data_IF_133107272031
#
_entry.id   IF_133107272031
#
_cell.length_a   1.000
_cell.length_b   1.000
_cell.length_c   1.000
_cell.angle_alpha   90.00
_cell.angle_beta   90.00
_cell.angle_gamma   90.00
#
_symmetry.space_group_name_H-M   'P 1'
#
loop_
_entity.id
_entity.type
_entity.pdbx_description
1 polymer ?
#
# COMPACT_ATOMS: atom_id res chain seq x y z
N UNK A 1 -2.17 0.51 24.41
CA UNK A 1 -2.74 1.30 23.12
C UNK A 1 -2.29 0.91 21.91
N UNK A 2 -3.85 1.04 21.17
CA UNK A 2 -4.25 0.51 20.69
C UNK A 2 -3.06 0.73 19.06
N UNK A 3 -2.58 -0.81 19.18
CA UNK A 3 -1.87 -0.14 17.63
C UNK A 3 -2.70 0.39 16.32
N UNK A 4 -2.31 1.20 15.28
CA UNK A 4 -3.00 1.63 14.56
C UNK A 4 -3.02 0.48 13.58
N UNK A 5 -4.59 0.39 12.83
CA UNK A 5 -4.94 -0.37 12.44
C UNK A 5 -4.34 -1.40 10.98
N UNK A 6 -3.57 -2.29 11.39
CA UNK A 6 -2.71 -2.73 9.95
C UNK A 6 -4.01 -3.30 9.87
N UNK A 7 -3.28 -3.37 8.00
CA UNK A 7 -4.55 -3.75 6.86
C UNK A 7 -3.89 -5.33 6.90
N UNK A 8 -4.80 -5.89 6.57
CA UNK A 8 -4.82 -7.74 6.32
C UNK A 8 -4.99 -7.72 5.12
N UNK A 9 -4.23 -8.02 4.46
CA UNK A 9 -4.33 -8.99 3.13
C UNK A 9 -4.11 -10.87 3.16
N UNK A 10 -4.88 -11.25 2.35
CA UNK A 10 -4.90 -12.94 2.17
C UNK A 10 -4.36 -13.16 0.88
N UNK A 11 -3.23 -13.60 0.45
CA UNK A 11 -2.09 -13.74 -0.73
C UNK A 11 -1.50 -14.69 -0.20
N UNK A 12 -1.37 -15.81 -0.71
CA UNK A 12 -0.32 -17.01 -0.62
C UNK A 12 0.81 -16.53 -0.42
N UNK A 13 1.35 -16.86 1.30
CA UNK A 13 2.60 -16.68 1.45
C UNK A 13 3.87 -17.22 0.85
N UNK A 14 5.18 -16.49 0.99
CA UNK A 14 6.52 -16.39 0.65
C UNK A 14 6.72 -15.67 -0.75
N UNK A 15 5.65 -14.67 -1.17
CA UNK A 15 5.79 -13.73 -1.82
C UNK A 15 6.41 -12.50 -1.40
N UNK A 16 7.30 -11.04 -2.25
CA UNK A 16 7.62 -10.31 -1.72
C UNK A 16 6.30 -9.42 -2.37
N UNK A 17 5.52 -8.49 -1.21
CA UNK A 17 4.31 -7.64 -1.41
C UNK A 17 4.88 -6.51 -1.53
N UNK A 18 4.20 -5.15 -1.56
CA UNK A 18 4.58 -3.62 -1.68
C UNK A 18 2.87 -3.17 -2.19
N UNK A 19 3.08 -1.89 -1.31
CA UNK A 19 1.53 -1.09 -1.61
C UNK A 19 2.04 0.27 -2.65
N UNK A 20 1.92 0.50 -2.92
CA UNK A 20 1.44 2.39 -3.41
C UNK A 20 0.78 3.17 -3.11
N UNK A 21 0.41 4.25 -2.31
CA UNK A 21 -0.46 4.60 -1.71
C UNK A 21 -0.70 5.95 -2.53
N UNK A 22 -2.08 6.67 -2.61
CA UNK A 22 -2.51 7.44 -3.39
C UNK A 22 -3.29 8.45 -2.99
N UNK A 23 -3.38 9.34 -2.79
CA UNK A 23 -4.19 10.70 -2.14
C UNK A 23 -5.16 10.82 -2.96
N UNK A 24 -6.39 10.51 -2.59
CA UNK A 24 -7.76 10.61 -3.67
C UNK A 24 -8.17 12.20 -4.06
N UNK A 25 -7.99 13.40 -3.17
CA UNK A 25 -7.95 14.84 -3.40
C UNK A 25 -6.94 15.07 -4.56
N UNK A 26 -5.90 15.04 -4.80
CA UNK A 26 -4.80 15.34 -5.80
C UNK A 26 -3.68 14.27 -6.56
N UNK A 27 -4.06 13.44 -6.20
CA UNK A 27 -3.39 11.96 -6.62
C UNK A 27 -2.02 11.66 -5.87
N UNK A 28 -1.81 12.70 -5.19
CA UNK A 28 -0.40 12.80 -4.73
C UNK A 28 0.05 11.12 -4.31
N UNK A 29 1.23 11.18 -4.37
CA UNK A 29 2.26 9.30 -4.23
C UNK A 29 2.54 9.96 -2.26
N UNK A 30 2.53 8.46 -1.71
CA UNK A 30 3.26 8.85 -0.45
C UNK A 30 4.75 8.31 -0.84
N UNK A 31 5.44 9.16 -0.41
CA UNK A 31 7.06 8.83 -0.38
C UNK A 31 7.45 8.07 0.99
N UNK A 32 7.75 7.12 0.96
CA UNK A 32 8.24 6.31 2.08
C UNK A 32 9.55 6.92 3.27
N UNK A 33 10.24 7.49 2.08
CA UNK A 33 11.80 7.80 2.44
C UNK A 33 11.64 8.99 3.04
N UNK A 34 11.20 10.29 2.40
CA UNK A 34 10.85 11.40 3.20
C UNK A 34 9.64 11.59 4.04
N UNK A 35 8.84 10.68 4.25
CA UNK A 35 7.20 10.68 5.21
C UNK A 35 6.57 12.01 4.81
N UNK A 36 6.71 12.01 3.20
CA UNK A 36 5.88 12.70 2.53
C UNK A 36 4.77 12.75 1.55
N UNK A 37 3.86 13.88 0.68
CA UNK A 37 3.24 13.43 -0.36
C UNK A 37 3.64 13.86 -1.61
N UNK A 38 4.05 13.57 -2.19
CA UNK A 38 5.12 13.90 -3.56
C UNK A 38 4.17 14.18 -4.84
N UNK A 39 4.10 15.50 -5.19
CA UNK A 39 3.02 15.56 -6.54
C UNK A 39 3.48 14.67 -7.75
N UNK A 40 2.07 14.66 -8.66
CA UNK A 40 2.45 13.89 -9.86
C UNK A 40 2.80 15.26 -10.85
N UNK A 41 3.85 14.57 -11.10
CA UNK A 41 5.28 15.00 -12.55
C UNK A 41 6.40 15.35 -11.56
N UNK A 42 6.43 15.06 -10.31
CA UNK A 42 7.96 15.02 -9.70
C UNK A 42 8.14 14.03 -9.38
N UNK A 43 7.10 13.03 -9.40
CA UNK A 43 7.14 11.40 -9.01
C UNK A 43 7.49 11.11 -10.53
N UNK A 44 8.94 10.18 -10.66
CA UNK A 44 8.81 9.35 -12.19
C UNK A 44 8.93 8.06 -11.37
N UNK A 45 9.15 7.22 -12.80
CA UNK A 45 9.18 5.93 -12.14
C UNK A 45 10.14 5.15 -11.56
N UNK A 46 11.22 5.79 -11.58
CA UNK A 46 12.43 5.62 -11.30
C UNK A 46 12.77 5.17 -9.61
N UNK A 47 11.54 6.21 -9.07
CA UNK A 47 11.44 6.45 -7.77
C UNK A 47 10.77 5.38 -7.05
N UNK A 48 10.44 4.02 -7.34
CA UNK A 48 9.24 3.50 -7.48
C UNK A 48 9.46 2.83 -5.86
N UNK A 49 10.92 2.23 -5.65
CA UNK A 49 11.79 1.88 -4.37
C UNK A 49 11.45 2.82 -3.36
N UNK A 50 11.03 4.15 -3.80
CA UNK A 50 11.44 5.38 -2.49
C UNK A 50 9.54 5.35 -1.85
N UNK A 51 8.86 5.22 -2.75
CA UNK A 51 7.08 4.79 -2.19
C UNK A 51 6.73 3.89 -2.23
N UNK A 52 7.46 2.30 -2.20
CA UNK A 52 6.84 1.01 -1.75
C UNK A 52 6.68 1.06 -0.01
N UNK A 53 5.58 0.87 -0.06
CA UNK A 53 5.19 0.52 1.27
C UNK A 53 5.48 -1.54 1.59
N UNK A 54 6.08 -1.24 2.42
CA UNK A 54 6.64 -2.91 2.42
C UNK A 54 5.75 -3.59 2.79
N UNK A 55 5.19 -4.74 2.78
CA UNK A 55 4.18 -5.45 3.56
C UNK A 55 4.47 -6.90 3.72
N UNK A 56 4.09 -6.85 5.41
CA UNK A 56 5.01 -7.98 6.30
C UNK A 56 4.14 -9.35 6.05
N UNK A 57 4.76 -10.58 5.05
CA UNK A 57 3.92 -11.97 5.31
C UNK A 57 4.09 -12.01 6.95
N UNK A 58 3.01 -12.77 7.33
CA UNK A 58 2.90 -13.16 9.09
C UNK A 58 2.55 -14.83 8.46
N UNK A 59 2.89 -15.16 7.49
CA UNK A 59 2.59 -16.70 7.41
C UNK A 59 0.79 -16.81 7.42
N UNK A 60 0.85 -18.38 7.11
CA UNK A 60 -0.96 -18.67 7.03
C UNK A 60 -1.66 -17.71 6.08
N UNK A 61 -0.84 -17.78 4.75
CA UNK A 61 -1.61 -16.75 3.89
C UNK A 61 -2.08 -15.30 4.47
N UNK A 62 -1.69 -14.88 5.27
CA UNK A 62 -1.79 -13.23 5.44
C UNK A 62 -0.57 -12.68 5.53
N UNK A 63 -1.25 -11.25 5.04
CA UNK A 63 -0.34 -10.16 4.99
C UNK A 63 -0.72 -9.17 5.66
N UNK A 64 0.44 -8.06 6.33
CA UNK A 64 -0.21 -6.68 6.86
C UNK A 64 0.49 -5.22 6.09
N UNK A 65 -0.34 -4.73 5.81
CA UNK A 65 0.42 -3.62 5.43
C UNK A 65 0.03 -2.67 7.25
N UNK A 66 1.64 -1.70 6.65
CA UNK A 66 1.69 -1.09 7.66
C UNK A 66 1.02 0.49 7.23
N UNK A 67 0.32 1.04 8.59
CA UNK A 67 -0.68 2.19 7.63
C UNK A 67 -0.38 3.38 9.17
N UNK A 68 0.40 4.43 8.81
CA UNK A 68 0.44 5.39 9.99
C UNK A 68 -0.66 5.99 10.49
N UNK A 69 -1.54 5.86 10.93
CA UNK A 69 -2.74 6.85 11.27
C UNK A 69 -2.62 7.95 11.69
N UNK A 70 -1.81 8.45 11.42
CA UNK A 70 -1.64 9.81 11.72
C UNK A 70 -1.97 11.14 10.51
N UNK A 71 -2.17 10.14 9.71
CA UNK A 71 -2.73 11.19 7.82
C UNK A 71 -4.23 11.42 8.01
N UNK A 72 -4.91 12.31 8.09
CA UNK A 72 -6.44 12.39 8.13
C UNK A 72 -6.45 12.46 6.35
N UNK A 73 -7.62 11.60 5.64
CA UNK A 73 -7.69 11.76 4.36
C UNK A 73 -8.78 10.31 3.50
N UNK A 74 -8.66 10.63 2.26
CA UNK A 74 -9.21 9.32 1.58
C UNK A 74 -8.04 8.96 0.28
N UNK A 75 -7.64 7.48 0.51
CA UNK A 75 -6.76 6.97 -0.29
C UNK A 75 -6.93 5.97 -1.41
N UNK A 76 -6.34 5.79 -2.07
CA UNK A 76 -6.28 4.47 -3.05
C UNK A 76 -4.79 3.67 -2.69
N UNK A 77 -4.69 2.54 -1.76
CA UNK A 77 -3.92 2.01 -1.79
C UNK A 77 -3.92 0.61 -2.91
N UNK A 78 -2.69 0.59 -3.64
CA UNK A 78 -2.91 -0.46 -4.59
C UNK A 78 -1.70 -1.40 -4.31
N UNK A 79 -1.81 -2.52 -4.47
CA UNK A 79 -0.80 -3.61 -4.03
C UNK A 79 -0.64 -4.41 -5.36
N UNK A 80 0.69 -4.71 -5.17
CA UNK A 80 1.55 -5.15 -6.15
C UNK A 80 2.23 -6.66 -5.82
N UNK A 81 2.52 -7.02 -6.61
CA UNK A 81 3.84 -8.62 -6.70
C UNK A 81 4.80 -8.08 -7.34
N UNK A 82 6.08 -8.05 -6.19
CA UNK A 82 7.13 -7.86 -6.61
C UNK A 82 7.64 -8.98 -7.05
N UNK A 83 8.69 -9.04 -8.50
CA UNK A 83 8.85 -10.44 -9.09
C UNK A 83 10.37 -10.41 -9.24
N UNK A 84 11.12 -9.52 -8.62
CA UNK A 84 12.22 -8.89 -8.46
C UNK A 84 13.23 -8.67 -7.19
N UNK A 85 14.38 -8.66 -6.86
CA UNK A 85 14.80 -7.91 -5.71
C UNK A 85 14.30 -6.31 -5.33
N UNK A 86 13.66 -5.69 -6.39
CA UNK A 86 13.61 -4.59 -6.13
C UNK A 86 11.84 -4.10 -6.83
N UNK A 87 10.98 -2.90 -6.16
CA UNK A 87 9.50 -2.77 -6.74
C UNK A 87 9.77 -2.20 -8.59
N UNK A 88 9.57 -2.94 -9.37
CA UNK A 88 9.53 -2.29 -10.58
C UNK A 88 8.04 -1.69 -11.21
N UNK A 89 8.19 -0.97 -12.34
CA UNK A 89 6.92 -0.56 -12.83
C UNK A 89 6.17 -1.66 -13.63
N UNK A 90 6.81 -2.52 -14.00
CA UNK A 90 6.35 -4.13 -14.53
C UNK A 90 5.96 -4.97 -13.53
N UNK A 91 6.18 -4.88 -12.37
CA UNK A 91 5.25 -5.35 -10.98
C UNK A 91 4.21 -5.59 -11.52
N UNK A 92 3.29 -7.01 -11.06
CA UNK A 92 2.05 -7.07 -10.95
C UNK A 92 0.95 -6.22 -10.09
N UNK A 93 -0.17 -6.10 -10.72
CA UNK A 93 -1.07 -5.48 -9.89
C UNK A 93 -1.88 -6.57 -9.01
N UNK A 94 -1.87 -7.02 -7.90
CA UNK A 94 -2.89 -7.64 -7.11
C UNK A 94 -4.44 -7.45 -6.78
N UNK A 95 -4.77 -5.81 -7.00
CA UNK A 95 -5.60 -5.08 -7.01
C UNK A 95 -5.04 -3.63 -5.86
N UNK A 96 -6.26 -3.56 -5.70
CA UNK A 96 -6.62 -1.76 -4.94
C UNK A 96 -7.59 -1.84 -3.62
N UNK A 97 -7.58 -1.11 -2.70
CA UNK A 97 -8.51 -0.81 -1.69
C UNK A 97 -8.71 0.68 -1.54
N UNK A 98 -9.74 1.35 -1.38
CA UNK A 98 -10.00 2.45 -0.43
C UNK A 98 -9.96 2.91 0.90
N UNK A 99 -8.98 3.64 1.56
CA UNK A 99 -8.96 3.65 2.31
C UNK A 99 -9.39 5.06 3.13
N UNK A 100 -10.45 5.21 3.90
CA UNK A 100 -10.96 6.43 4.67
C UNK A 100 -10.22 7.16 6.15
N UNK A 101 -9.22 7.52 6.19
CA UNK A 101 -8.50 7.85 7.50
C UNK A 101 -9.49 9.04 8.38
N UNK A 102 -10.56 8.85 9.07
CA UNK A 102 -10.68 9.74 10.24
C UNK A 102 -9.82 10.31 11.69
N UNK A 103 -8.83 10.26 11.50
CA UNK A 103 -7.96 10.59 12.46
C UNK A 103 -7.51 9.49 12.96
N UNK A 104 -8.09 8.80 14.04
CA UNK A 104 -6.65 7.73 14.38
C UNK A 104 -7.17 6.45 13.84
N UNK A 105 -8.76 6.21 13.24
CA UNK A 105 -9.68 5.06 12.44
C UNK A 105 -9.71 5.47 11.35
N UNK A 106 -8.84 3.81 10.82
CA UNK A 106 -8.47 3.51 9.63
C UNK A 106 -10.43 2.49 9.53
N UNK A 107 -10.77 3.13 8.60
CA UNK A 107 -11.92 2.44 7.71
C UNK A 107 -12.01 2.01 6.35
N UNK A 108 -11.57 1.15 6.24
CA UNK A 108 -11.02 -0.09 4.91
C UNK A 108 -12.43 -0.13 4.02
N UNK A 109 -12.93 -0.08 2.77
CA UNK A 109 -13.84 -0.94 2.43
C UNK A 109 -13.71 -1.50 1.00
N UNK A 110 -13.23 -3.18 1.72
CA UNK A 110 -12.99 -3.74 0.35
C UNK A 110 -12.45 -5.06 1.40
N UNK A 111 -12.80 -6.42 0.90
CA UNK A 111 -11.84 -7.39 1.02
C UNK A 111 -11.19 -7.80 -0.17
N UNK A 112 -10.01 -7.84 -0.64
CA UNK A 112 -9.24 -8.33 -1.46
C UNK A 112 -9.42 -9.50 -1.78
N UNK A 113 -10.40 -10.31 -2.50
CA UNK A 113 -10.28 -11.12 -3.11
C UNK A 113 -9.32 -11.25 -3.95
N UNK A 114 -7.91 -11.77 -4.38
CA UNK A 114 -7.11 -12.02 -5.10
C UNK A 114 -8.08 -12.71 -6.25
N UNK A 115 -7.94 -12.39 -7.57
CA UNK A 115 -8.63 -13.56 -8.27
C UNK A 115 -6.99 -14.16 -8.96
N UNK A 116 -6.65 -15.46 -9.15
CA UNK A 116 -5.77 -15.69 -10.16
C UNK A 116 -6.01 -16.49 -11.25
N UNK A 117 -6.22 -15.33 -12.49
CA UNK A 117 -6.29 -16.04 -13.58
C UNK A 117 -5.65 -17.01 -13.85
#
# INVERSE_FOLDING_TARGET
MANPADITIVYPSGFALYAIRRRNADGYIWDVGDVAWEAIGTWNNARIDECDIAITDKGGNFYTIPYPADIAGNYTTIVFLQAGGSPATTDAILGSMNISETGKTITHETTLIVRNE
#
